data_IF_306719098519
#
_entry.id   IF_306719098519
#
_cell.length_a   1.000
_cell.length_b   1.000
_cell.length_c   1.000
_cell.angle_alpha   90.00
_cell.angle_beta   90.00
_cell.angle_gamma   90.00
#
_symmetry.space_group_name_H-M   'P 1'
#
loop_
_entity.id
_entity.type
_entity.pdbx_description
1 polymer ?
#
# COMPACT_ATOMS: atom_id res chain seq x y z
N UNK A 1 0.43 19.43 31.38
CA UNK A 1 1.86 18.93 30.87
C UNK A 1 2.63 17.75 31.32
N UNK A 2 3.48 16.85 29.80
CA UNK A 2 3.94 15.89 29.87
C UNK A 2 3.16 14.82 29.44
N UNK A 3 2.89 14.54 27.85
CA UNK A 3 3.10 13.34 27.10
C UNK A 3 4.62 13.22 26.37
N UNK A 4 5.15 12.41 27.15
CA UNK A 4 6.97 12.91 26.42
C UNK A 4 6.79 11.70 25.60
N UNK A 5 6.61 11.53 24.28
CA UNK A 5 7.26 10.72 23.41
C UNK A 5 7.94 9.18 23.75
N UNK A 6 7.30 8.29 23.53
CA UNK A 6 7.55 6.82 23.35
C UNK A 6 7.82 6.37 21.99
N UNK A 7 6.99 6.79 20.82
CA UNK A 7 6.70 6.32 19.69
C UNK A 7 7.45 7.36 18.15
N UNK A 8 8.28 7.76 18.71
CA UNK A 8 8.93 8.64 17.34
C UNK A 8 10.12 8.50 16.27
N UNK A 9 9.61 7.14 16.19
CA UNK A 9 10.57 6.58 15.23
C UNK A 9 9.72 5.46 13.91
N UNK A 10 8.08 5.63 13.81
CA UNK A 10 7.69 4.49 13.03
C UNK A 10 6.64 5.35 11.75
N UNK A 11 6.93 6.86 11.59
CA UNK A 11 6.15 8.02 10.59
C UNK A 11 7.59 8.33 9.69
N UNK A 12 7.48 8.19 8.58
CA UNK A 12 8.23 8.44 7.39
C UNK A 12 7.99 9.99 7.22
N UNK A 13 9.35 10.46 7.57
CA UNK A 13 9.10 12.08 8.16
C UNK A 13 8.48 12.73 6.41
N UNK A 14 8.83 12.24 5.16
CA UNK A 14 7.63 12.12 4.17
C UNK A 14 6.55 12.65 4.25
N UNK A 15 5.86 11.76 5.11
CA UNK A 15 4.23 11.91 5.33
C UNK A 15 4.07 13.11 6.07
N UNK A 16 2.53 13.46 5.48
CA UNK A 16 2.58 14.85 6.01
C UNK A 16 1.91 14.23 7.36
N UNK A 17 0.85 13.26 7.80
CA UNK A 17 0.21 12.86 9.23
C UNK A 17 0.16 10.98 9.23
N UNK A 18 0.57 11.34 10.99
CA UNK A 18 0.86 9.89 11.33
C UNK A 18 -0.63 9.72 12.62
N UNK A 19 -1.76 9.72 12.91
CA UNK A 19 -2.01 9.93 14.07
C UNK A 19 -3.05 8.45 14.16
N UNK A 20 -2.42 7.87 15.47
CA UNK A 20 -3.00 6.80 15.79
C UNK A 20 -2.48 5.97 15.27
N UNK A 21 -2.98 5.12 14.45
CA UNK A 21 -3.02 3.72 13.21
C UNK A 21 -3.36 4.43 12.07
N UNK A 22 -2.94 5.94 11.64
CA UNK A 22 -3.39 5.96 10.25
C UNK A 22 -2.09 6.59 10.00
N UNK A 23 -1.53 6.95 8.67
CA UNK A 23 -0.26 7.11 8.12
C UNK A 23 -1.07 7.84 6.91
N UNK A 24 -0.79 9.18 6.62
CA UNK A 24 -0.99 9.82 5.51
C UNK A 24 0.10 10.45 4.81
N UNK A 25 0.52 9.46 3.66
CA UNK A 25 1.67 10.34 2.43
C UNK A 25 1.07 10.58 1.45
N UNK A 26 -0.30 11.13 1.13
CA UNK A 26 -0.93 11.51 -0.21
C UNK A 26 0.21 12.72 -0.39
N UNK A 27 0.23 12.79 -1.85
CA UNK A 27 0.96 13.76 -2.98
C UNK A 27 2.53 14.20 -1.93
N UNK A 28 3.03 12.66 -1.47
CA UNK A 28 4.01 13.48 -1.03
C UNK A 28 5.52 13.19 -1.86
N UNK A 29 5.25 13.19 -2.99
CA UNK A 29 6.10 13.37 -4.21
C UNK A 29 7.06 11.60 -3.60
N UNK A 30 6.54 10.63 -3.14
CA UNK A 30 7.12 9.41 -2.87
C UNK A 30 7.57 8.46 -4.07
N UNK A 31 8.77 8.40 -4.42
CA UNK A 31 9.25 7.72 -5.43
C UNK A 31 9.24 5.60 -5.26
N UNK A 32 8.86 5.14 -3.83
CA UNK A 32 8.55 4.35 -3.34
C UNK A 32 8.18 4.14 -2.00
N UNK A 33 7.77 3.13 -1.53
CA UNK A 33 7.07 2.81 -0.21
C UNK A 33 7.79 2.94 0.59
N UNK A 34 7.97 4.09 1.48
CA UNK A 34 8.93 3.64 2.76
C UNK A 34 8.86 2.84 3.63
N UNK A 35 10.01 2.08 3.93
CA UNK A 35 9.54 0.76 5.24
C UNK A 35 9.75 0.93 7.11
N UNK A 36 10.40 2.31 7.26
CA UNK A 36 9.54 2.98 8.56
C UNK A 36 8.09 3.19 9.01
N UNK A 37 6.93 2.15 8.54
CA UNK A 37 5.82 2.73 9.28
C UNK A 37 5.46 1.28 10.42
N UNK A 38 4.71 1.67 11.35
CA UNK A 38 4.21 1.22 12.86
C UNK A 38 3.90 -0.29 12.08
N UNK A 39 4.23 -1.26 12.69
CA UNK A 39 3.71 -2.64 12.30
C UNK A 39 1.81 -2.39 12.68
N UNK A 40 1.63 -1.45 13.40
CA UNK A 40 0.32 -1.70 14.36
C UNK A 40 -0.89 -0.31 13.19
N UNK A 41 -0.05 -0.08 12.09
CA UNK A 41 -1.40 0.62 11.22
C UNK A 41 -1.89 -0.30 10.56
N UNK A 42 -3.18 0.71 10.97
CA UNK A 42 -4.35 0.25 9.88
C UNK A 42 -4.79 0.70 8.60
N UNK A 43 -4.47 2.03 8.76
CA UNK A 43 -5.00 2.98 7.30
C UNK A 43 -3.46 3.27 6.75
N UNK A 44 -3.38 2.85 5.37
CA UNK A 44 -2.50 3.64 4.72
C UNK A 44 -2.40 4.26 3.45
N UNK A 45 -2.27 5.66 3.44
CA UNK A 45 -2.95 6.34 2.26
C UNK A 45 -1.71 6.58 1.60
N UNK A 46 -1.52 6.30 0.37
CA UNK A 46 -0.06 6.72 -0.75
C UNK A 46 -0.86 7.27 -1.76
N UNK A 47 -2.08 7.82 -2.02
CA UNK A 47 -2.77 8.24 -3.57
C UNK A 47 -1.71 8.98 -3.83
N UNK A 48 -1.72 9.42 -5.07
CA UNK A 48 -0.96 10.53 -5.49
C UNK A 48 0.56 10.77 -5.62
N UNK A 49 0.90 9.72 -5.64
CA UNK A 49 2.48 9.44 -5.82
C UNK A 49 3.67 9.42 -7.19
N UNK A 50 4.61 9.07 -7.20
CA UNK A 50 5.16 8.41 -8.20
C UNK A 50 6.11 7.17 -8.11
N UNK A 51 5.28 6.24 -7.64
CA UNK A 51 5.49 4.58 -7.13
C UNK A 51 5.53 3.77 -8.22
N UNK A 52 6.04 3.87 -9.01
CA UNK A 52 6.04 3.12 -10.24
C UNK A 52 5.94 1.86 -10.28
N UNK A 53 6.81 0.85 -9.36
CA UNK A 53 6.89 -0.08 -8.96
C UNK A 53 6.99 -0.76 -7.35
N UNK A 54 6.42 -1.51 -6.83
CA UNK A 54 5.94 -1.76 -5.27
C UNK A 54 7.09 -2.65 -4.97
N UNK A 55 8.00 -2.38 -4.15
CA UNK A 55 9.15 -3.57 -3.52
C UNK A 55 8.21 -4.42 -2.93
N UNK A 56 8.55 -5.81 -2.76
CA UNK A 56 8.62 -6.78 -2.41
C UNK A 56 8.08 -6.51 -0.83
N UNK A 57 9.17 -5.71 -0.36
CA UNK A 57 9.53 -5.94 1.16
C UNK A 57 8.91 -4.92 1.94
N UNK A 58 8.14 -3.59 1.51
CA UNK A 58 7.83 -2.33 1.75
C UNK A 58 6.26 -2.64 2.38
N UNK A 59 5.31 -3.88 2.13
CA UNK A 59 4.17 -4.28 3.35
C UNK A 59 4.55 -4.97 3.91
N UNK A 60 5.67 -6.19 4.18
CA UNK A 60 5.55 -7.55 4.56
C UNK A 60 4.96 -7.14 6.19
N UNK A 61 5.85 -5.98 6.70
CA UNK A 61 5.30 -5.73 7.99
C UNK A 61 4.46 -5.25 8.66
N UNK A 62 3.35 -5.23 8.03
CA UNK A 62 2.42 -4.30 7.64
C UNK A 62 0.93 -5.05 7.89
N UNK A 63 0.77 -6.50 8.74
CA UNK A 63 0.47 -7.54 9.09
C UNK A 63 -1.30 -6.97 9.83
N UNK A 64 -1.28 -5.78 10.35
CA UNK A 64 -2.42 -5.40 10.89
C UNK A 64 -3.27 -4.19 9.79
N UNK A 65 -2.76 -4.46 8.92
CA UNK A 65 -3.18 -2.92 7.60
C UNK A 65 -4.51 -3.68 7.01
N UNK A 66 -5.23 -2.95 7.13
CA UNK A 66 -7.08 -3.10 6.43
C UNK A 66 -7.24 -1.79 5.54
N UNK A 67 -6.86 -1.03 5.44
CA UNK A 67 -7.22 -0.33 4.08
C UNK A 67 -5.30 0.27 3.46
N UNK A 68 -5.58 0.16 2.28
CA UNK A 68 -4.52 0.60 1.38
C UNK A 68 -4.73 1.11 0.07
N UNK A 69 -4.37 2.61 -0.15
CA UNK A 69 -4.76 3.44 -1.25
C UNK A 69 -2.97 3.57 -1.92
N UNK A 70 -3.36 3.55 -3.20
CA UNK A 70 -2.21 3.22 -3.74
C UNK A 70 -2.78 3.80 -4.92
N UNK A 71 -3.88 4.24 -5.08
CA UNK A 71 -4.50 5.04 -6.56
C UNK A 71 -3.73 6.31 -7.23
N UNK A 72 -3.70 6.22 -8.61
CA UNK A 72 -2.94 7.71 -8.75
C UNK A 72 -1.77 7.91 -8.62
N UNK A 73 -0.62 6.71 -8.82
CA UNK A 73 0.26 6.51 -8.32
C UNK A 73 1.49 6.00 -9.42
N UNK A 74 0.97 6.03 -10.38
CA UNK A 74 1.73 5.74 -11.81
C UNK A 74 2.39 4.49 -11.87
N UNK A 75 1.95 3.41 -11.42
CA UNK A 75 2.22 1.79 -10.82
C UNK A 75 1.67 1.32 -11.88
N UNK A 76 3.24 0.72 -12.55
CA UNK A 76 3.09 -0.21 -13.92
C UNK A 76 3.03 -1.50 -13.76
N UNK A 77 3.56 -1.87 -12.86
CA UNK A 77 4.35 -3.63 -12.23
C UNK A 77 3.51 -3.67 -10.87
N UNK A 78 2.94 -4.53 -10.38
CA UNK A 78 2.36 -5.48 -8.92
C UNK A 78 3.48 -6.62 -9.09
N UNK A 79 4.51 -7.08 -8.07
CA UNK A 79 5.23 -7.60 -7.75
C UNK A 79 3.99 -8.70 -7.25
N UNK A 80 3.97 -10.41 -7.77
CA UNK A 80 3.34 -11.49 -6.88
C UNK A 80 3.77 -11.68 -5.65
N UNK A 81 3.06 -11.75 -4.59
CA UNK A 81 3.24 -12.17 -3.31
C UNK A 81 3.13 -10.55 -2.30
N UNK A 82 3.42 -9.98 -2.89
CA UNK A 82 3.88 -8.53 -2.09
C UNK A 82 2.64 -8.15 -1.17
N UNK A 83 1.84 -8.89 -1.36
CA UNK A 83 0.69 -8.76 -0.14
C UNK A 83 0.46 -9.59 0.10
N UNK A 84 1.49 -11.08 0.57
CA UNK A 84 1.34 -12.20 1.14
C UNK A 84 0.33 -12.27 2.86
N UNK A 85 0.98 -11.17 3.46
CA UNK A 85 1.45 -10.62 4.65
C UNK A 85 -0.18 -10.27 4.98
N UNK A 86 -0.47 -9.16 4.05
CA UNK A 86 -1.56 -8.52 4.48
C UNK A 86 -3.05 -9.39 4.63
N UNK A 87 -3.00 -10.26 5.31
CA UNK A 87 -4.41 -11.04 5.53
C UNK A 87 -5.50 -10.38 6.21
N UNK A 88 -5.35 -9.55 6.82
CA UNK A 88 -6.44 -8.78 7.23
C UNK A 88 -6.91 -7.50 6.22
N UNK A 89 -6.39 -7.43 5.07
CA UNK A 89 -6.70 -6.35 4.13
C UNK A 89 -8.39 -6.08 3.72
N UNK A 90 -9.38 -5.40 4.01
CA UNK A 90 -9.81 -5.18 3.63
C UNK A 90 -10.50 -4.84 2.38
N UNK A 91 -10.07 -3.54 2.09
CA UNK A 91 -9.64 -2.82 0.99
C UNK A 91 -8.56 -2.53 0.19
N UNK A 92 -8.46 -2.02 -0.50
CA UNK A 92 -6.94 -2.09 -1.77
C UNK A 92 -7.37 -1.44 -2.75
N UNK A 93 -7.21 -0.32 -3.02
CA UNK A 93 -7.02 0.61 -4.40
C UNK A 93 -6.33 0.93 -5.26
N UNK A 94 -6.20 0.55 -6.20
CA UNK A 94 -4.85 0.53 -7.17
C UNK A 94 -5.77 1.05 -8.52
N UNK A 95 -6.47 1.32 -8.64
CA UNK A 95 -7.20 2.25 -9.37
C UNK A 95 -6.51 3.79 -10.27
N UNK A 96 -6.86 4.16 -11.64
CA UNK A 96 -5.85 5.44 -12.00
C UNK A 96 -4.71 5.08 -12.07
N UNK A 97 -3.97 3.85 -12.00
CA UNK A 97 -2.47 3.19 -12.85
C UNK A 97 -2.14 3.15 -13.86
N UNK A 98 -0.98 2.33 -14.27
CA UNK A 98 -0.56 1.90 -15.75
C UNK A 98 -0.36 0.65 -15.66
N UNK A 99 -1.26 -0.24 -14.91
CA UNK A 99 -0.86 -2.04 -14.78
C UNK A 99 -1.21 -2.40 -15.87
N UNK A 100 -0.46 -3.07 -16.46
CA UNK A 100 -0.55 -4.05 -17.50
C UNK A 100 -1.09 -5.36 -17.55
N UNK A 101 -0.28 -5.94 -16.39
CA UNK A 101 -0.50 -7.15 -16.12
C UNK A 101 -0.23 -7.68 -15.25
N UNK A 102 -1.41 -8.89 -14.60
CA UNK A 102 -1.62 -9.23 -13.28
C UNK A 102 -1.33 -10.47 -13.00
N UNK A 103 -0.07 -11.18 -12.46
CA UNK A 103 0.36 -12.44 -12.35
C UNK A 103 -0.02 -13.27 -11.99
N UNK A 104 -0.07 -14.47 -11.61
CA UNK A 104 -0.37 -15.22 -10.46
C UNK A 104 0.28 -15.41 -9.74
N UNK A 105 -0.31 -15.29 -8.23
CA UNK A 105 -0.01 -14.47 -7.00
C UNK A 105 0.02 -12.94 -6.93
N UNK A 106 -0.54 -12.10 -7.75
CA UNK A 106 -0.67 -10.71 -7.42
C UNK A 106 -1.16 -10.61 -6.17
N UNK A 107 -2.44 -10.99 -5.72
CA UNK A 107 -3.26 -10.87 -4.99
C UNK A 107 -3.59 -12.35 -3.73
N UNK A 108 -2.25 -12.85 -3.75
CA UNK A 108 -1.90 -14.12 -3.08
C UNK A 108 -1.68 -13.58 -1.27
N UNK A 109 -2.67 -14.53 -0.39
CA UNK A 109 -2.56 -13.46 0.70
C UNK A 109 -4.14 -12.43 1.32
N UNK A 110 -4.32 -12.30 -0.21
CA UNK A 110 -5.42 -11.03 0.25
C UNK A 110 -6.64 -12.02 1.04
N UNK A 111 -7.08 -12.59 2.19
CA UNK A 111 -7.88 -13.85 2.51
C UNK A 111 -8.82 -12.98 2.67
N UNK A 112 -9.00 -11.70 3.65
CA UNK A 112 -9.83 -10.68 4.10
C UNK A 112 -10.50 -9.78 3.30
N UNK A 113 -10.02 -9.67 1.57
CA UNK A 113 -10.35 -8.42 0.75
C UNK A 113 -11.76 -8.73 0.23
N UNK A 114 -12.21 -7.73 0.51
CA UNK A 114 -13.70 -7.30 0.56
C UNK A 114 -13.77 -6.68 -0.79
N UNK A 115 -12.64 -5.77 -1.03
CA UNK A 115 -12.90 -4.23 -2.42
C UNK A 115 -11.25 -4.63 -2.51
N UNK A 116 -11.81 -4.83 -4.09
CA UNK A 116 -10.55 -4.29 -4.98
C UNK A 116 -10.60 -3.24 -6.05
N UNK A 117 -10.27 -2.37 -6.17
CA UNK A 117 -10.13 -0.84 -7.25
C UNK A 117 -9.07 -1.38 -7.89
N UNK A 118 -9.53 -1.60 -9.42
CA UNK A 118 -8.27 -1.56 -10.63
C UNK A 118 -8.74 -0.74 -11.90
N UNK A 119 -10.33 0.06 -11.86
CA UNK A 119 -10.47 0.80 -12.98
C UNK A 119 -9.45 2.01 -13.53
N UNK A 120 -9.30 1.88 -14.76
CA UNK A 120 -8.70 3.14 -15.20
C UNK A 120 -7.05 2.69 -14.97
N UNK A 121 -6.66 1.00 -15.07
CA UNK A 121 -5.84 1.05 -15.53
C UNK A 121 -5.49 0.34 -16.88
N UNK A 122 -4.36 -0.27 -17.33
CA UNK A 122 -3.79 -0.75 -19.13
C UNK A 122 -4.23 -2.02 -18.58
N UNK A 123 -5.13 -3.15 -18.16
CA UNK A 123 -5.03 -4.44 -17.86
C UNK A 123 -5.71 -5.46 -18.94
N UNK A 124 -4.30 -5.58 -19.72
CA UNK A 124 -4.63 -6.36 -21.28
C UNK A 124 -4.68 -7.60 -20.63
N UNK A 125 -4.14 -8.37 -19.43
CA UNK A 125 -4.07 -9.91 -19.48
C UNK A 125 -4.67 -9.77 -18.18
N UNK A 126 -5.54 -10.66 -17.59
CA UNK A 126 -4.61 -11.79 -16.45
C UNK A 126 -5.16 -12.83 -16.86
N UNK A 127 -3.70 -13.38 -16.02
CA UNK A 127 -3.57 -14.96 -15.96
C UNK A 127 -4.76 -15.57 -15.06
N UNK A 128 -4.44 -16.88 -16.30
CA UNK A 128 -5.85 -18.04 -14.85
C UNK A 128 -5.03 -18.53 -14.17
N UNK A 129 -5.42 -18.85 -12.59
CA UNK A 129 -5.11 -19.16 -11.38
C UNK A 129 -5.24 -20.71 -11.23
#
# INVERSE_FOLDING_TARGET
MLMIQKDIFCCPSVCQQCIGRQVDCRNSSLSFIPNNFSQNTLFLYLSGNNISHLNPNALISLQQLVVLHLDNSGIVYVYPNIFAELKKLWYLQLNNNHIKYLYPGTFEGLSNLHSLYLQNNEIDFVSEG
#
